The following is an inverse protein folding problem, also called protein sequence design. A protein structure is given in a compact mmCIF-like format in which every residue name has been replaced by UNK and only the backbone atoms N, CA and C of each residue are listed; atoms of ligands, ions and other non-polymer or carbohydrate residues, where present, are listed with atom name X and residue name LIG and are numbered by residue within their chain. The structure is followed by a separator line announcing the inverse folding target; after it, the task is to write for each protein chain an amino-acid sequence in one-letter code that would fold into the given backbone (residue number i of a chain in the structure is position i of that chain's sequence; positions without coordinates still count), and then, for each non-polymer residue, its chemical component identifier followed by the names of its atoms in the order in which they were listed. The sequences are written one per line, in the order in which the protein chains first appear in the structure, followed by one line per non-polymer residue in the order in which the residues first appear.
data_IF_149445630099
#
_entry.id   IF_149445630099
#
_cell.length_a   1.000
_cell.length_b   1.000
_cell.length_c   1.000
_cell.angle_alpha   90.00
_cell.angle_beta   90.00
_cell.angle_gamma   90.00
#
_symmetry.space_group_name_H-M   'P 1'
#
loop_
_entity.id
_entity.type
_entity.pdbx_description
1 polymer ?
#
# COMPACT_ATOMS: atom_id res chain seq x y z
N UNK A 1 -7.67 -18.97 9.06
CA UNK A 1 -6.86 -18.16 7.84
C UNK A 1 -7.10 -16.33 8.46
N UNK A 2 -5.68 -15.63 8.99
CA UNK A 2 -5.96 -14.47 9.66
C UNK A 2 -6.30 -13.65 8.28
N UNK A 3 -7.28 -13.45 7.65
CA UNK A 3 -7.19 -11.94 6.64
C UNK A 3 -6.44 -11.12 7.00
N UNK A 4 -7.40 -10.75 8.36
CA UNK A 4 -7.13 -9.53 8.45
C UNK A 4 -5.41 -9.22 8.77
N UNK A 5 -4.82 -9.83 8.83
CA UNK A 5 -3.23 -9.85 9.21
C UNK A 5 -2.66 -9.52 7.64
N UNK A 6 -3.23 -10.34 6.86
CA UNK A 6 -2.51 -9.85 5.20
C UNK A 6 -3.43 -8.35 4.79
N UNK A 7 -4.70 -7.86 5.41
CA UNK A 7 -5.19 -6.79 5.36
C UNK A 7 -4.52 -5.46 5.72
N UNK A 8 -4.20 -5.90 7.33
CA UNK A 8 -3.60 -4.76 7.71
C UNK A 8 -2.08 -4.60 7.53
N UNK A 9 -1.12 -5.96 6.81
CA UNK A 9 -0.12 -5.84 6.12
C UNK A 9 -0.35 -4.57 4.92
N UNK A 10 -1.03 -5.24 4.12
CA UNK A 10 -1.52 -3.84 2.87
C UNK A 10 -1.77 -2.68 3.55
N UNK A 11 -2.84 -2.66 3.90
CA UNK A 11 -2.80 -1.13 4.78
C UNK A 11 -1.62 -0.18 5.42
N UNK A 12 -0.65 -1.02 6.19
CA UNK A 12 0.79 -0.61 6.50
C UNK A 12 1.66 -0.04 5.35
N UNK A 13 1.35 -1.10 4.35
CA UNK A 13 2.53 -0.94 2.99
C UNK A 13 1.56 -0.26 2.21
N UNK A 14 0.51 0.31 2.09
CA UNK A 14 -0.56 1.72 1.38
C UNK A 14 0.26 3.15 1.84
N UNK A 15 -0.49 3.10 3.31
CA UNK A 15 0.37 4.18 3.93
C UNK A 15 2.07 4.20 3.84
N UNK A 16 2.96 3.80 4.16
CA UNK A 16 3.92 3.89 3.58
C UNK A 16 4.39 4.45 2.31
N UNK A 17 3.21 3.95 1.62
CA UNK A 17 3.81 4.49 -0.29
C UNK A 17 3.03 6.03 -0.41
N UNK A 18 2.23 6.18 0.77
CA UNK A 18 1.47 7.37 0.94
C UNK A 18 2.60 8.32 1.46
N UNK A 19 2.87 8.21 2.96
CA UNK A 19 4.10 8.87 3.28
C UNK A 19 5.44 9.20 2.53
N UNK A 20 6.07 8.38 1.54
CA UNK A 20 6.69 8.52 0.90
C UNK A 20 6.91 9.72 -0.41
N UNK A 21 5.29 9.55 -0.84
CA UNK A 21 4.81 10.47 -1.72
C UNK A 21 4.65 11.73 -1.23
N UNK A 22 4.49 12.01 -0.14
CA UNK A 22 4.25 13.04 0.70
C UNK A 22 5.16 13.35 1.15
N UNK A 23 6.49 12.43 1.46
CA UNK A 23 7.85 13.22 1.37
C UNK A 23 8.57 13.83 0.31
N UNK A 24 7.96 12.90 -0.67
CA UNK A 24 8.35 13.23 -2.17
C UNK A 24 8.11 14.91 -2.28
N UNK A 25 6.92 15.17 -2.17
CA UNK A 25 6.17 16.67 -2.78
C UNK A 25 6.62 17.71 -1.29
N UNK A 26 6.71 17.16 -0.58
CA UNK A 26 7.36 18.72 0.64
C UNK A 26 8.67 18.37 0.25
N UNK A 27 9.52 17.21 -0.19
CA UNK A 27 11.30 18.16 -0.49
C UNK A 27 11.43 18.99 -1.60
N UNK A 28 10.60 18.21 -2.34
CA UNK A 28 10.34 19.65 -3.93
C UNK A 28 10.27 20.77 -3.32
N UNK A 29 8.93 20.70 -2.54
CA UNK A 29 8.41 22.39 -2.12
C UNK A 29 9.37 23.14 -1.00
N UNK A 30 10.17 22.81 -0.23
CA UNK A 30 10.41 23.23 1.17
C UNK A 30 11.94 22.99 0.78
N UNK A 31 12.43 22.17 0.20
CA UNK A 31 13.84 21.67 -0.16
C UNK A 31 14.27 20.35 0.71
N UNK A 32 15.46 19.78 0.35
CA UNK A 32 15.64 18.31 1.20
C UNK A 32 16.36 18.96 2.72
N UNK A 33 16.69 20.21 2.95
CA UNK A 33 17.26 20.66 3.88
C UNK A 33 16.42 20.79 4.78
N UNK A 34 15.12 20.83 4.77
CA UNK A 34 13.67 20.33 5.87
C UNK A 34 13.62 19.28 6.78
N UNK A 35 13.40 19.24 7.70
CA UNK A 35 13.45 17.84 8.64
C UNK A 35 12.00 17.22 8.16
N UNK A 36 10.88 18.05 7.77
CA UNK A 36 9.88 17.34 7.51
C UNK A 36 9.41 16.23 6.60
N UNK A 37 10.07 16.11 4.88
CA UNK A 37 10.49 15.07 3.87
C UNK A 37 11.16 13.86 4.79
N UNK A 38 12.10 14.62 5.73
CA UNK A 38 13.11 13.08 6.35
C UNK A 38 12.39 12.33 7.48
N UNK A 39 11.50 13.29 8.20
CA UNK A 39 10.44 12.63 9.33
C UNK A 39 9.32 11.32 8.40
N UNK A 40 9.05 12.07 7.09
CA UNK A 40 8.43 11.02 6.56
C UNK A 40 8.43 9.98 5.91
N UNK A 41 9.83 10.08 5.81
CA UNK A 41 10.70 8.71 5.61
C UNK A 41 10.84 8.04 6.47
N UNK A 42 11.08 8.35 7.56
CA UNK A 42 11.60 7.62 8.64
C UNK A 42 10.28 7.12 9.21
N UNK A 43 9.05 7.89 8.94
CA UNK A 43 8.07 7.07 9.34
C UNK A 43 7.31 6.43 8.47
N UNK A 44 7.44 6.30 7.08
CA UNK A 44 7.48 5.37 6.14
C UNK A 44 7.75 4.02 6.53
N UNK A 45 9.29 4.23 6.69
CA UNK A 45 10.40 3.04 6.85
C UNK A 45 9.26 2.43 7.94
N UNK A 46 9.20 2.97 9.37
CA UNK A 46 8.44 2.08 10.20
C UNK A 46 7.30 1.28 9.85
N UNK A 47 6.18 2.53 8.97
CA UNK A 47 4.95 1.91 8.44
C UNK A 47 5.25 0.56 7.60
N UNK A 48 6.30 0.94 6.52
CA UNK A 48 6.80 -0.22 5.59
C UNK A 48 7.01 -1.58 6.42
N UNK A 49 8.46 -1.54 7.46
CA UNK A 49 8.55 -2.36 8.75
C UNK A 49 7.50 -3.21 9.35
N UNK A 50 6.52 -2.66 10.13
CA UNK A 50 5.36 -3.09 10.45
C UNK A 50 4.50 -4.31 9.66
N UNK A 51 4.28 -3.48 8.55
CA UNK A 51 3.62 -4.26 7.51
C UNK A 51 4.30 -5.34 6.96
N UNK A 52 5.73 -5.51 7.13
CA UNK A 52 6.47 -6.62 6.53
C UNK A 52 6.42 -7.90 7.41
N UNK A 53 6.26 -7.42 9.12
CA UNK A 53 6.20 -8.11 10.30
C UNK A 53 4.83 -8.84 10.20
N UNK A 54 3.79 -7.99 9.69
CA UNK A 54 2.65 -8.53 9.64
C UNK A 54 2.44 -9.72 8.60
N UNK A 55 2.80 -8.98 7.53
CA UNK A 55 2.69 -10.00 6.22
C UNK A 55 3.91 -11.79 6.49
N UNK A 56 4.96 -11.73 7.01
CA UNK A 56 5.75 -12.41 7.38
C UNK A 56 4.47 -13.39 8.45
N UNK A 57 4.06 -12.97 9.13
CA UNK A 57 3.23 -13.77 10.34
C UNK A 57 2.14 -14.20 9.67
N UNK A 58 1.05 -13.74 8.71
CA UNK A 58 0.08 -14.18 7.76
C UNK A 58 0.85 -15.46 7.04
N UNK A 59 1.92 -15.40 6.09
CA UNK A 59 2.75 -16.35 5.27
C UNK A 59 2.71 -17.80 6.44
N UNK A 60 2.71 -17.65 8.24
CA UNK A 60 2.64 -18.89 8.72
C UNK A 60 1.35 -19.64 8.74
N UNK A 61 0.46 -19.14 8.05
CA UNK A 61 -0.83 -19.84 8.19
C UNK A 61 -1.65 -19.95 6.30
N UNK A 62 -0.84 -19.24 5.53
CA UNK A 62 -1.09 -18.85 4.16
C UNK A 62 -0.15 -19.01 3.18
N UNK A 63 -0.22 -19.56 1.87
CA UNK A 63 0.46 -19.41 1.19
C UNK A 63 0.89 -18.28 0.50
N UNK A 64 2.54 -18.15 0.03
CA UNK A 64 3.33 -16.58 -0.57
C UNK A 64 2.14 -16.46 -1.87
N UNK A 65 1.34 -17.30 -2.72
CA UNK A 65 1.08 -16.93 -4.37
C UNK A 65 -0.26 -16.45 -3.84
N UNK A 66 -0.94 -16.07 -2.67
CA UNK A 66 -2.31 -15.87 -2.17
C UNK A 66 -1.59 -14.87 -1.40
N UNK A 67 -1.11 -14.70 -0.12
CA UNK A 67 -1.04 -13.22 0.90
C UNK A 67 -0.53 -12.01 -0.27
N UNK A 68 0.60 -12.82 -1.04
CA UNK A 68 1.25 -11.19 -1.67
C UNK A 68 0.36 -10.54 -2.62
N UNK A 69 -0.25 -11.21 -3.11
CA UNK A 69 -1.46 -10.22 -4.41
C UNK A 69 -2.38 -9.82 -3.40
N UNK A 70 -2.69 -10.38 -2.38
CA UNK A 70 -3.67 -9.99 -1.73
C UNK A 70 -3.95 -8.08 -0.67
N UNK A 71 -2.21 -8.60 -0.03
CA UNK A 71 -1.05 -7.97 0.56
C UNK A 71 -1.14 -6.32 -0.82
N UNK A 72 -0.71 -6.53 -2.04
CA UNK A 72 -0.85 -5.79 -2.99
C UNK A 72 -1.58 -5.07 -3.31
N UNK A 73 -2.70 -5.84 -3.50
CA UNK A 73 -3.91 -5.64 -3.97
C UNK A 73 -4.50 -4.18 -2.98
N UNK A 74 -4.30 -4.33 -1.63
CA UNK A 74 -4.84 -3.87 -0.79
C UNK A 74 -4.28 -2.38 -0.70
N UNK A 75 -2.92 -2.79 -0.80
CA UNK A 75 -1.79 -1.50 -0.61
C UNK A 75 -2.15 -0.58 -1.58
N UNK A 76 -2.14 -1.02 -3.05
CA UNK A 76 -2.96 -0.49 -4.50
C UNK A 76 -4.26 0.41 -3.99
N UNK A 77 -5.19 0.04 -3.29
CA UNK A 77 -6.37 0.63 -2.90
C UNK A 77 -6.50 1.96 -1.58
N UNK A 78 -5.09 1.40 -0.96
CA UNK A 78 -4.88 2.98 -0.18
C UNK A 78 -4.34 3.84 -0.55
N UNK A 79 -3.31 3.43 -1.87
CA UNK A 79 -3.07 4.88 -2.15
C UNK A 79 -3.79 5.61 -3.37
N UNK A 80 -5.14 4.92 -3.74
CA UNK A 80 -5.91 5.02 -4.69
C UNK A 80 -7.00 6.26 -3.66
N UNK A 81 -7.20 5.25 -2.74
CA UNK A 81 -8.50 6.24 -2.01
C UNK A 81 -7.60 7.68 -1.65
N UNK A 82 -6.24 7.37 -1.08
CA UNK A 82 -5.87 8.59 -0.71
C UNK A 82 -6.05 9.69 -2.29
N UNK A 83 -5.06 9.27 -2.88
CA UNK A 83 -5.22 10.02 -4.41
C UNK A 83 -6.37 10.86 -4.89
N UNK A 84 -7.68 9.49 -4.24
CA UNK A 84 -9.11 10.12 -4.76
C UNK A 84 -9.15 11.22 -3.80
N UNK A 85 -9.07 11.30 -2.60
CA UNK A 85 -9.27 12.02 -1.85
C UNK A 85 -9.10 13.64 -1.38
N UNK A 86 -7.34 13.46 -1.84
CA UNK A 86 -6.52 14.52 -1.22
C UNK A 86 -6.11 14.89 -2.58
N UNK A 87 -6.12 15.07 -3.66
CA UNK A 87 -5.86 15.44 -5.31
C UNK A 87 -6.68 15.46 -5.98
N UNK A 88 -7.37 14.77 -6.81
CA UNK A 88 -8.30 14.52 -7.85
C UNK A 88 -9.10 13.34 -7.96
N UNK A 89 -10.09 13.90 -8.35
CA UNK A 89 -11.14 12.52 -8.55
C UNK A 89 -10.35 11.56 -9.68
N UNK A 90 -10.27 10.27 -9.42
CA UNK A 90 -9.48 8.95 -9.96
C UNK A 90 -10.34 9.62 -11.63
N UNK A 91 -8.93 9.29 -12.52
CA UNK A 91 -9.40 9.25 -13.92
C UNK A 91 -10.46 8.18 -14.29
N UNK A 92 -11.33 8.25 -14.92
CA UNK A 92 -12.08 6.87 -15.22
C UNK A 92 -11.34 5.85 -16.02
N UNK A 93 -9.97 5.68 -16.57
CA UNK A 93 -8.96 4.92 -16.83
C UNK A 93 -8.49 4.30 -15.42
N UNK A 94 -8.02 4.91 -14.89
CA UNK A 94 -7.31 4.62 -13.72
C UNK A 94 -8.41 3.89 -12.50
N UNK A 95 -9.32 4.17 -12.85
CA UNK A 95 -10.40 2.85 -12.05
C UNK A 95 -10.88 1.49 -13.02
N UNK A 96 -10.81 1.93 -13.95
CA UNK A 96 -10.53 0.68 -15.08
C UNK A 96 -9.41 -0.28 -14.61
N UNK A 97 -8.46 0.44 -14.89
CA UNK A 97 -6.88 -0.39 -14.88
C UNK A 97 -6.86 -1.46 -12.87
N UNK A 98 -7.56 -0.25 -12.00
CA UNK A 98 -7.64 -0.78 -10.67
C UNK A 98 -8.27 -2.26 -10.79
N UNK A 99 -9.53 -1.76 -11.47
CA UNK A 99 -10.82 -2.94 -11.34
C UNK A 99 -10.12 -4.45 -12.12
N UNK A 100 -9.39 -4.29 -13.24
CA UNK A 100 -8.41 -5.16 -14.00
C UNK A 100 -6.87 -5.97 -13.02
N UNK A 101 -6.63 -4.89 -12.41
CA UNK A 101 -5.72 -5.55 -10.95
C UNK A 101 -6.77 -6.22 -9.90
N UNK A 102 -7.79 -5.98 -9.58
CA UNK A 102 -8.60 -6.46 -8.82
C UNK A 102 -8.81 -7.81 -9.16
N UNK A 103 -9.33 -7.88 -10.26
CA UNK A 103 -9.92 -9.31 -10.95
C UNK A 103 -8.43 -10.15 -11.10
N UNK A 104 -7.61 -9.68 -12.18
CA UNK A 104 -6.23 -11.07 -11.69
C UNK A 104 -5.78 -10.69 -10.46
N UNK A 105 -5.81 -10.33 -9.16
CA UNK A 105 -5.98 -10.96 -7.76
C UNK A 105 -6.65 -11.66 -7.57
N UNK A 106 -8.29 -11.74 -7.54
CA UNK A 106 -9.32 -12.60 -7.46
C UNK A 106 -8.85 -13.88 -8.16
N UNK A 107 -8.38 -13.91 -9.69
CA UNK A 107 -8.55 -14.87 -10.64
C UNK A 107 -6.93 -15.90 -10.15
N UNK A 108 -5.76 -15.06 -9.78
CA UNK A 108 -4.74 -15.83 -8.42
C UNK A 108 -5.19 -16.30 -7.35
N UNK A 109 -6.07 -15.64 -6.75
CA UNK A 109 -6.44 -16.35 -4.97
C UNK A 109 -7.49 -17.13 -4.94
N UNK A 110 -8.68 -17.12 -5.90
CA UNK A 110 -9.80 -18.24 -5.66
C UNK A 110 -9.54 -19.78 -5.41
N UNK A 111 -8.51 -19.99 -5.74
CA UNK A 111 -8.12 -21.05 -5.56
C UNK A 111 -7.46 -21.72 -4.03
N UNK A 112 -6.89 -20.85 -3.13
CA UNK A 112 -6.56 -21.25 -1.75
C UNK A 112 -7.59 -21.53 -0.85
#
# INVERSE_FOLDING_TARGET
MNWLIVIASGIFGGLASVLLRIAALKGIALGESSALPWIARGVAIGAYGIGFVLYAVALRKTTLGVAYPTMVAISMLVVLSFTALHEHLLKPMQAVGAVVILIGVWMVTRYA
#
